data_IF_148886806516
#
_entry.id   IF_148886806516
#
_cell.length_a   1.000
_cell.length_b   1.000
_cell.length_c   1.000
_cell.angle_alpha   90.00
_cell.angle_beta   90.00
_cell.angle_gamma   90.00
#
_symmetry.space_group_name_H-M   'P 1'
#
loop_
_entity.id
_entity.type
_entity.pdbx_description
1 polymer ?
#
# COMPACT_ATOMS: atom_id res chain seq x y z
N UNK A 1 17.02 -8.60 3.07
CA UNK A 1 15.80 -9.12 3.55
C UNK A 1 15.39 -8.36 4.02
N UNK A 2 13.93 -7.66 3.29
CA UNK A 2 13.42 -6.35 3.82
C UNK A 2 12.65 -7.11 5.44
N UNK A 3 12.77 -6.06 5.98
CA UNK A 3 12.52 -6.45 7.47
C UNK A 3 11.07 -6.02 7.42
N UNK A 4 9.76 -6.92 6.95
CA UNK A 4 8.87 -6.52 6.82
C UNK A 4 8.34 -6.98 8.02
N UNK A 5 6.85 -5.92 8.71
CA UNK A 5 6.23 -6.20 9.82
C UNK A 5 5.33 -7.81 9.54
N UNK A 6 4.82 -8.20 10.74
CA UNK A 6 3.95 -9.27 10.55
C UNK A 6 2.92 -9.00 9.46
N UNK A 7 2.37 -9.44 8.78
CA UNK A 7 0.86 -9.56 7.86
C UNK A 7 0.16 -9.20 8.51
N UNK A 8 -0.49 -9.58 9.70
CA UNK A 8 -1.66 -9.35 10.68
C UNK A 8 -1.57 -7.85 11.07
N UNK A 9 -0.03 -7.59 11.71
CA UNK A 9 0.08 -6.48 11.94
C UNK A 9 -0.41 -4.88 11.32
N UNK A 10 0.48 -4.91 9.51
CA UNK A 10 0.13 -4.37 9.00
C UNK A 10 -1.46 -4.46 8.37
N UNK A 11 -2.67 -5.56 8.14
CA UNK A 11 -3.68 -5.06 8.06
C UNK A 11 -4.48 -4.62 9.59
N UNK A 12 -4.61 -4.67 10.25
CA UNK A 12 -4.17 -4.09 11.83
C UNK A 12 -4.22 -2.62 11.54
N UNK A 13 -2.88 -1.75 10.86
CA UNK A 13 -2.67 -0.30 10.78
C UNK A 13 -3.15 0.03 9.56
N UNK A 14 -3.37 -0.86 8.90
CA UNK A 14 -4.31 -0.12 6.96
C UNK A 14 -6.10 0.00 7.80
N UNK A 15 -6.60 -1.10 8.76
CA UNK A 15 -8.07 -1.20 8.88
C UNK A 15 -8.01 0.68 9.80
N UNK A 16 -7.45 0.71 10.34
CA UNK A 16 -7.29 2.53 11.04
C UNK A 16 -6.98 3.49 10.15
N UNK A 17 -6.35 3.46 9.46
CA UNK A 17 -5.82 4.47 8.21
C UNK A 17 -7.09 4.77 7.29
N UNK A 18 -8.15 4.03 6.73
CA UNK A 18 -9.09 4.24 5.69
C UNK A 18 -10.24 3.72 6.32
N UNK A 19 -11.33 4.06 5.81
CA UNK A 19 -12.84 3.77 5.95
C UNK A 19 -12.73 2.39 5.26
N UNK A 20 -13.70 1.77 6.52
CA UNK A 20 -14.29 0.10 6.41
C UNK A 20 -14.44 -0.19 4.75
N UNK A 21 -15.03 0.76 4.20
CA UNK A 21 -15.55 0.10 2.86
C UNK A 21 -13.94 0.20 1.40
N UNK A 22 -13.41 0.86 2.25
CA UNK A 22 -11.80 1.18 1.22
C UNK A 22 -10.50 0.05 2.14
N UNK A 23 -11.16 -0.27 3.06
CA UNK A 23 -10.41 -1.55 3.76
C UNK A 23 -11.02 -3.02 2.57
N UNK A 24 -11.86 -3.06 2.64
CA UNK A 24 -12.39 -3.93 2.03
C UNK A 24 -12.23 -4.38 0.70
N UNK A 25 -12.40 -3.13 0.17
CA UNK A 25 -11.93 -2.76 -1.50
C UNK A 25 -10.03 -3.49 -1.67
N UNK A 26 -9.10 -3.02 -0.46
CA UNK A 26 -8.07 -3.35 -0.03
C UNK A 26 -7.69 -4.95 -0.03
N UNK A 27 -8.42 -5.07 0.81
CA UNK A 27 -8.22 -6.99 0.66
C UNK A 27 -8.59 -7.68 -0.99
N UNK A 28 -9.95 -6.86 -1.24
CA UNK A 28 -9.81 -7.48 -3.18
C UNK A 28 -9.00 -7.37 -3.73
N UNK A 29 -8.28 -6.21 -3.47
CA UNK A 29 -7.46 -5.70 -4.23
C UNK A 29 -5.82 -6.52 -3.62
N UNK A 30 -5.66 -6.87 -2.64
CA UNK A 30 -4.73 -7.93 -2.25
C UNK A 30 -4.95 -9.53 -2.60
N UNK A 31 -5.82 -9.69 -2.58
CA UNK A 31 -6.22 -11.05 -3.42
C UNK A 31 -6.01 -11.21 -4.67
N UNK A 32 -6.41 -10.32 -5.71
CA UNK A 32 -6.31 -10.38 -6.87
C UNK A 32 -4.72 -9.99 -7.12
N UNK A 33 -4.48 -9.30 -6.68
CA UNK A 33 -2.48 -8.75 -6.75
C UNK A 33 -1.62 -10.16 -6.52
N UNK A 34 -2.09 -11.08 -5.69
CA UNK A 34 -1.35 -12.47 -5.00
C UNK A 34 -1.43 -13.27 -6.56
N UNK A 35 -3.28 -13.22 -7.15
CA UNK A 35 -3.53 -14.19 -8.24
C UNK A 35 -2.90 -13.98 -9.48
N UNK A 36 -2.47 -12.31 -10.00
CA UNK A 36 -1.34 -11.81 -10.65
C UNK A 36 -0.14 -12.22 -10.17
N UNK A 37 0.63 -12.40 -9.24
CA UNK A 37 1.84 -12.56 -8.90
C UNK A 37 1.62 -14.09 -9.08
N UNK A 38 0.85 -14.94 -8.49
CA UNK A 38 1.22 -16.49 -9.19
C UNK A 38 0.93 -16.62 -10.62
N UNK A 39 0.98 -15.97 -11.13
CA UNK A 39 0.60 -16.59 -12.96
C UNK A 39 1.71 -15.51 -13.27
N UNK A 40 2.34 -14.21 -12.89
CA UNK A 40 3.54 -13.75 -13.58
C UNK A 40 3.93 -13.11 -12.73
N UNK A 41 4.15 -13.40 -11.76
CA UNK A 41 5.53 -13.21 -10.84
C UNK A 41 5.73 -13.73 -9.16
N UNK A 42 5.92 -15.06 -9.81
CA UNK A 42 5.69 -16.40 -8.69
C UNK A 42 6.87 -15.89 -7.53
N UNK A 43 7.87 -15.40 -7.84
CA UNK A 43 8.87 -14.56 -6.31
C UNK A 43 8.22 -13.49 -5.68
N UNK A 44 7.64 -12.97 -6.12
CA UNK A 44 6.30 -11.40 -5.62
C UNK A 44 5.89 -11.87 -4.66
N UNK A 45 5.06 -12.88 -4.73
CA UNK A 45 3.40 -13.50 -4.31
C UNK A 45 3.53 -12.69 -2.75
N UNK A 46 4.65 -12.75 -2.38
CA UNK A 46 4.76 -11.72 -0.35
C UNK A 46 4.30 -10.89 -0.47
N UNK A 47 5.52 -10.29 -1.14
CA UNK A 47 5.39 -8.30 -1.85
C UNK A 47 3.74 -8.33 -2.24
N UNK A 48 3.65 -9.07 -3.24
CA UNK A 48 1.88 -7.97 -3.95
C UNK A 48 1.31 -8.30 -2.89
N UNK A 49 1.21 -9.26 -1.77
CA UNK A 49 -0.02 -9.24 -0.39
C UNK A 49 0.59 -8.18 0.27
N UNK A 50 1.41 -7.43 0.47
CA UNK A 50 1.75 -6.46 1.43
C UNK A 50 1.12 -4.88 0.68
N UNK A 51 1.90 -5.09 -0.91
CA UNK A 51 1.54 -3.70 -1.50
C UNK A 51 -0.38 -3.82 -1.59
N UNK A 52 -0.78 -4.96 -2.20
CA UNK A 52 -2.07 -4.94 -2.77
C UNK A 52 -3.13 -4.39 -1.73
N UNK A 53 -2.59 -4.83 -0.02
CA UNK A 53 -3.67 -4.17 1.13
C UNK A 53 -3.07 -2.68 1.74
N UNK A 54 -1.78 -2.36 1.71
CA UNK A 54 -1.12 -1.07 2.03
C UNK A 54 -1.16 -0.01 0.78
N UNK A 55 -1.50 -0.16 -0.85
CA UNK A 55 -1.71 0.66 -2.02
C UNK A 55 -2.75 1.86 -1.55
N UNK A 56 -4.01 2.08 -0.66
CA UNK A 56 -4.66 3.00 -0.39
C UNK A 56 -4.46 3.70 1.02
N UNK A 57 -3.71 3.10 1.73
CA UNK A 57 -3.63 2.91 3.08
C UNK A 57 -3.21 4.85 3.43
N UNK A 58 -3.13 6.34 2.50
CA UNK A 58 -3.38 7.35 2.86
C UNK A 58 -4.27 8.21 1.73
N UNK A 59 -5.14 7.18 1.19
CA UNK A 59 -5.78 8.13 0.20
C UNK A 59 -6.60 8.83 0.97
N UNK A 60 -6.58 9.45 2.09
CA UNK A 60 -7.81 10.46 2.48
C UNK A 60 -6.51 11.91 3.11
N UNK A 61 -5.08 11.53 2.54
CA UNK A 61 -4.48 12.49 3.20
C UNK A 61 -4.78 13.51 1.88
N UNK A 62 -4.74 14.76 2.19
CA UNK A 62 -4.37 15.65 1.62
C UNK A 62 -3.07 15.98 0.18
N UNK A 63 -3.24 16.58 -0.36
CA UNK A 63 -2.40 16.64 -1.33
C UNK A 63 -1.44 17.58 -0.47
N UNK A 64 -1.51 18.48 0.22
CA UNK A 64 -0.31 19.63 1.20
C UNK A 64 0.38 17.97 2.27
N UNK A 65 -0.63 17.49 2.76
CA UNK A 65 -0.16 16.61 3.69
C UNK A 65 1.06 15.33 2.85
N UNK A 66 0.60 14.96 1.35
CA UNK A 66 0.98 13.87 0.68
C UNK A 66 2.89 14.35 0.22
N UNK A 67 2.83 15.95 -0.21
CA UNK A 67 3.99 16.94 -0.68
C UNK A 67 4.89 16.91 0.82
N UNK A 68 4.49 16.90 2.15
CA UNK A 68 5.30 16.75 3.25
C UNK A 68 6.10 16.02 3.73
N UNK A 69 5.28 15.25 2.90
CA UNK A 69 5.85 13.11 3.66
C UNK A 69 6.78 12.93 2.58
N UNK A 70 6.58 13.59 1.17
CA UNK A 70 7.64 13.23 -0.17
C UNK A 70 8.75 13.87 0.58
N UNK A 71 8.52 15.44 0.65
CA UNK A 71 9.53 16.15 1.09
C UNK A 71 10.88 15.70 2.60
N UNK A 72 10.14 15.08 3.55
CA UNK A 72 10.16 14.54 4.92
C UNK A 72 11.41 12.94 4.43
N UNK A 73 10.58 12.50 3.30
CA UNK A 73 11.41 11.23 2.71
C UNK A 73 12.77 11.80 1.81
N UNK A 74 12.77 13.05 1.64
CA UNK A 74 14.04 13.23 0.36
C UNK A 74 13.59 12.81 -1.11
N UNK A 75 12.26 12.87 -1.36
CA UNK A 75 12.10 12.81 -2.67
C UNK A 75 11.98 13.83 -3.66
N UNK A 76 11.94 13.65 -4.38
CA UNK A 76 12.29 15.10 -5.55
C UNK A 76 10.82 15.00 -6.17
N UNK A 77 10.36 16.30 -5.91
CA UNK A 77 8.81 16.75 -6.42
C UNK A 77 9.27 17.47 -7.48
N UNK A 78 9.09 17.39 -8.75
CA UNK A 78 8.58 18.04 -10.10
C UNK A 78 7.40 18.54 -10.29
N UNK A 79 6.91 20.15 -10.41
CA UNK A 79 5.70 20.43 -11.38
C UNK A 79 5.43 19.27 -12.30
N UNK A 80 4.00 19.29 -12.76
CA UNK A 80 3.76 19.01 -13.71
C UNK A 80 4.60 19.90 -15.25
N UNK A 81 5.18 19.30 -15.96
CA UNK A 81 5.11 19.75 -17.25
C UNK A 81 4.14 20.03 -18.43
#
# INVERSE_FOLDING_TARGET
MLKLISYTKLEKEVSTMIKTSRFEHSLRVKDTAVELAKMYSPTNIEASAYVGIFHDAYRYLSGEECLEICQKAKLEICAEE
#
